data_IF_994819799497
#
_entry.id   IF_994819799497
#
_cell.length_a   1.000
_cell.length_b   1.000
_cell.length_c   1.000
_cell.angle_alpha   90.00
_cell.angle_beta   90.00
_cell.angle_gamma   90.00
#
_symmetry.space_group_name_H-M   'P 1'
#
loop_
_entity.id
_entity.type
_entity.pdbx_description
1 polymer ?
#
# COMPACT_ATOMS: atom_id res chain seq x y z
N UNK A 1 0.17 0.23 -1.31
CA UNK A 1 0.67 1.31 -0.62
C UNK A 1 1.28 2.12 -1.58
N UNK A 2 2.48 1.30 -2.58
CA UNK A 2 3.01 2.38 -3.95
C UNK A 2 1.89 3.03 -5.12
N UNK A 3 0.73 2.70 -5.16
CA UNK A 3 -0.70 3.32 -6.18
C UNK A 3 -0.64 4.48 -5.30
N UNK A 4 -1.57 4.29 -3.81
CA UNK A 4 -1.94 5.19 -3.17
C UNK A 4 -1.25 6.31 -2.58
N UNK A 5 0.27 6.11 -2.53
CA UNK A 5 1.01 7.13 -2.06
C UNK A 5 1.51 7.89 -3.12
N UNK A 6 1.87 6.99 -4.47
CA UNK A 6 2.01 8.10 -5.50
C UNK A 6 1.04 9.29 -5.85
N UNK A 7 -0.42 8.43 -5.92
CA UNK A 7 -1.92 9.59 -5.61
C UNK A 7 -1.69 10.99 -4.99
N UNK A 8 -1.18 10.77 -3.87
CA UNK A 8 -0.98 11.68 -2.54
C UNK A 8 0.00 12.51 -3.26
N UNK A 9 1.11 12.44 -3.42
CA UNK A 9 2.59 12.85 -3.77
C UNK A 9 2.29 13.66 -5.02
N UNK A 10 1.91 13.09 -6.02
CA UNK A 10 1.46 13.57 -7.21
C UNK A 10 0.06 14.78 -7.46
N UNK A 11 -0.56 14.71 -6.72
CA UNK A 11 -1.86 15.57 -6.09
C UNK A 11 -1.42 16.65 -5.53
N UNK A 12 -0.75 16.35 -4.09
CA UNK A 12 -0.20 17.53 -3.64
C UNK A 12 0.90 18.15 -4.27
N UNK A 13 1.78 17.88 -4.84
CA UNK A 13 2.51 18.89 -5.95
C UNK A 13 2.06 18.92 -6.99
N UNK A 14 1.05 18.45 -7.67
CA UNK A 14 0.11 19.13 -8.68
C UNK A 14 -0.53 20.46 -8.14
N UNK A 15 -0.82 20.27 -6.99
CA UNK A 15 -1.52 21.43 -6.73
C UNK A 15 -0.91 22.61 -6.42
N UNK A 16 0.67 22.49 -5.70
CA UNK A 16 0.87 23.81 -5.54
C UNK A 16 1.22 23.88 -6.71
N UNK A 17 1.82 22.97 -8.27
CA UNK A 17 2.38 23.47 -9.30
C UNK A 17 0.84 24.59 -9.99
N UNK A 18 -0.50 24.13 -9.64
CA UNK A 18 -1.36 24.45 -10.09
C UNK A 18 -1.15 26.57 -9.58
N UNK A 19 -0.71 26.23 -8.33
CA UNK A 19 -1.33 27.70 -7.67
C UNK A 19 0.01 28.04 -7.92
N UNK A 20 1.32 27.84 -8.12
CA UNK A 20 2.45 28.95 -8.64
C UNK A 20 2.13 29.34 -10.26
N UNK A 21 1.47 28.29 -11.00
CA UNK A 21 0.93 28.92 -12.90
C UNK A 21 -0.45 29.83 -12.33
N UNK A 22 -1.20 29.77 -11.28
CA UNK A 22 -2.17 30.71 -11.19
C UNK A 22 -1.74 32.20 -10.47
N UNK A 23 -0.10 31.82 -9.80
CA UNK A 23 0.34 33.13 -9.12
C UNK A 23 1.48 34.13 -9.77
N UNK A 24 1.93 33.29 -10.74
CA UNK A 24 2.74 33.88 -11.47
C UNK A 24 1.44 35.31 -12.20
N UNK A 25 0.48 35.72 -11.71
CA UNK A 25 -0.11 37.14 -12.47
C UNK A 25 -0.15 37.75 -11.26
N UNK A 26 0.43 37.87 -10.11
CA UNK A 26 0.40 37.92 -8.72
C UNK A 26 1.29 38.43 -7.95
N UNK A 27 2.53 38.99 -8.42
CA UNK A 27 3.50 39.24 -7.47
C UNK A 27 4.91 38.28 -6.41
N UNK A 28 5.85 38.24 -6.99
CA UNK A 28 7.40 38.32 -6.65
C UNK A 28 7.58 37.07 -5.50
N UNK A 29 6.41 36.34 -5.11
CA UNK A 29 6.73 35.25 -4.30
C UNK A 29 7.58 34.11 -5.20
N UNK A 30 9.08 33.65 -5.38
CA UNK A 30 9.26 32.67 -6.16
C UNK A 30 8.38 31.26 -6.18
N UNK A 31 8.95 30.58 -7.04
CA UNK A 31 8.01 29.26 -7.32
C UNK A 31 8.39 28.34 -6.07
N UNK A 32 6.84 27.91 -5.36
CA UNK A 32 7.17 27.24 -4.38
C UNK A 32 7.44 25.71 -4.73
N UNK A 33 7.23 25.20 -6.00
CA UNK A 33 7.47 24.30 -6.89
C UNK A 33 8.28 24.06 -7.46
N UNK A 34 9.64 24.56 -7.30
CA UNK A 34 10.63 24.22 -8.67
C UNK A 34 10.62 23.02 -8.95
N UNK A 35 11.67 22.97 -10.38
CA UNK A 35 11.70 21.43 -10.70
C UNK A 35 12.50 20.93 -9.71
N UNK A 36 13.54 21.69 -8.72
CA UNK A 36 14.56 20.65 -7.92
C UNK A 36 13.60 20.50 -6.53
N UNK A 37 13.05 21.32 -6.35
CA UNK A 37 11.79 21.12 -5.09
C UNK A 37 10.63 19.49 -5.80
N UNK A 38 10.45 19.63 -7.07
CA UNK A 38 9.56 18.61 -6.92
C UNK A 38 10.53 17.19 -7.33
N UNK A 39 11.63 17.43 -7.65
CA UNK A 39 12.26 15.84 -8.05
C UNK A 39 12.69 16.32 -6.26
N UNK A 40 13.01 16.75 -5.56
CA UNK A 40 13.65 16.46 -4.24
C UNK A 40 12.42 15.91 -3.20
N UNK A 41 11.03 16.57 -3.43
CA UNK A 41 10.15 16.07 -2.52
C UNK A 41 9.94 14.94 -3.95
N UNK A 42 9.71 13.97 -4.91
CA UNK A 42 9.13 13.06 -5.07
C UNK A 42 10.05 11.87 -4.81
N UNK A 43 11.54 12.24 -4.59
CA UNK A 43 12.16 11.33 -3.82
C UNK A 43 12.02 11.05 -2.69
N UNK A 44 11.47 11.19 -2.08
CA UNK A 44 10.95 10.78 -0.67
C UNK A 44 10.44 9.19 -1.04
N UNK A 45 9.59 8.93 -2.30
CA UNK A 45 9.33 7.70 -1.98
C UNK A 45 10.40 6.45 -2.30
N UNK A 46 11.70 6.58 -2.30
CA UNK A 46 13.06 5.92 -2.49
C UNK A 46 12.87 4.66 -0.89
N UNK A 47 11.64 5.67 0.44
CA UNK A 47 11.82 4.91 1.70
C UNK A 47 10.82 3.91 1.49
N UNK A 48 9.94 4.12 0.76
CA UNK A 48 8.92 3.01 0.51
C UNK A 48 9.79 1.74 -0.28
N UNK A 49 10.67 1.76 -1.43
CA UNK A 49 11.31 1.19 -1.95
C UNK A 49 12.73 0.72 -1.49
N UNK A 50 12.94 0.85 -0.46
CA UNK A 50 14.37 0.63 0.23
C UNK A 50 13.94 -0.07 1.90
N UNK A 51 14.42 1.09 2.26
CA UNK A 51 14.09 0.39 4.13
C UNK A 51 12.96 0.37 4.35
N UNK A 52 11.35 1.15 3.77
CA UNK A 52 10.64 1.13 4.66
C UNK A 52 9.66 -0.43 3.80
N UNK A 53 10.13 -0.85 2.67
CA UNK A 53 10.13 -2.38 2.05
C UNK A 53 11.21 -3.42 3.11
N UNK A 54 12.13 -3.28 2.88
CA UNK A 54 12.98 -3.76 3.91
C UNK A 54 12.13 -4.84 5.36
N UNK A 55 11.84 -3.21 6.18
CA UNK A 55 10.82 -3.59 7.49
C UNK A 55 10.17 -4.30 7.33
N UNK A 56 8.84 -4.20 6.28
CA UNK A 56 7.86 -4.41 5.50
C UNK A 56 8.07 -6.50 5.36
N UNK A 57 8.85 -6.22 4.43
CA UNK A 57 9.83 -7.75 4.12
C UNK A 57 9.91 -8.69 5.78
N UNK A 58 10.46 -8.11 6.51
CA UNK A 58 10.54 -8.33 8.06
C UNK A 58 9.96 -8.46 9.00
N UNK A 59 8.38 -7.81 9.03
CA UNK A 59 7.77 -7.87 9.89
C UNK A 59 6.76 -9.10 9.08
N UNK A 60 5.87 -8.87 7.68
CA UNK A 60 5.41 -10.36 7.06
C UNK A 60 5.88 -11.72 7.30
N UNK A 61 7.42 -11.79 7.09
CA UNK A 61 8.32 -12.69 7.31
C UNK A 61 7.99 -13.47 8.78
N UNK A 62 8.24 -12.27 9.88
CA UNK A 62 7.93 -12.63 11.20
C UNK A 62 6.29 -13.56 11.17
N UNK A 63 5.48 -12.58 10.74
CA UNK A 63 3.96 -13.22 11.04
C UNK A 63 3.35 -14.55 10.28
N UNK A 64 3.98 -14.96 8.92
CA UNK A 64 3.93 -15.93 7.84
C UNK A 64 4.53 -16.83 9.46
N UNK A 65 5.63 -16.50 9.80
CA UNK A 65 6.25 -17.81 10.29
C UNK A 65 5.67 -18.23 11.43
N UNK A 66 4.60 -17.35 12.19
CA UNK A 66 3.74 -17.27 13.25
C UNK A 66 2.64 -18.33 13.11
N UNK A 67 1.95 -17.89 11.78
CA UNK A 67 0.74 -18.56 11.27
C UNK A 67 0.93 -19.85 10.56
N UNK A 68 2.02 -19.92 9.57
CA UNK A 68 2.55 -21.27 8.95
C UNK A 68 3.47 -22.00 9.65
N UNK A 69 4.74 -21.62 9.99
CA UNK A 69 5.96 -21.92 10.51
C UNK A 69 5.41 -23.67 11.87
N UNK A 70 4.70 -23.69 12.12
CA UNK A 70 4.04 -25.27 12.55
C UNK A 70 3.47 -26.11 11.81
N UNK A 71 2.84 -26.05 10.30
CA UNK A 71 2.34 -26.65 9.70
C UNK A 71 2.86 -27.61 8.87
N UNK A 72 2.69 -28.65 8.59
CA UNK A 72 3.58 -29.61 8.00
C UNK A 72 3.44 -29.23 6.56
N UNK A 73 4.53 -29.55 5.87
CA UNK A 73 4.46 -29.66 4.41
C UNK A 73 3.04 -30.58 3.46
N UNK A 74 3.23 -31.45 4.44
CA UNK A 74 2.23 -32.94 4.06
C UNK A 74 0.73 -32.22 4.28
N UNK A 75 0.51 -31.38 4.98
CA UNK A 75 -0.36 -30.79 5.56
C UNK A 75 -1.69 -30.80 4.36
N UNK A 76 -2.86 -31.41 3.94
CA UNK A 76 -3.68 -30.66 2.84
C UNK A 76 -4.44 -29.21 3.89
N UNK A 77 -4.16 -28.15 2.96
CA UNK A 77 -5.40 -27.14 3.02
C UNK A 77 -6.82 -26.80 1.77
N UNK A 78 -7.74 -26.75 2.04
CA UNK A 78 -8.71 -26.08 1.15
C UNK A 78 -8.11 -24.57 1.11
N UNK A 79 -9.08 -23.76 -0.22
CA UNK A 79 -9.08 -22.67 -0.27
C UNK A 79 -9.48 -21.63 0.18
N UNK A 80 -10.41 -22.07 1.32
CA UNK A 80 -10.85 -21.81 2.56
C UNK A 80 -10.29 -21.44 3.79
N UNK A 81 -9.60 -22.61 4.14
CA UNK A 81 -8.23 -22.45 5.33
C UNK A 81 -7.80 -21.76 4.81
N UNK A 82 -6.30 -21.90 3.30
CA UNK A 82 -5.63 -20.76 3.21
C UNK A 82 -5.77 -19.14 3.06
N UNK A 83 -7.39 -18.91 2.60
CA UNK A 83 -8.29 -17.70 3.41
C UNK A 83 -7.88 -17.27 4.60
N UNK A 84 -8.16 -17.69 5.79
CA UNK A 84 -7.98 -17.38 7.40
C UNK A 84 -6.47 -17.49 7.18
N UNK A 85 -5.27 -18.16 6.81
CA UNK A 85 -4.41 -17.92 7.04
C UNK A 85 -3.95 -16.93 6.77
N UNK A 86 -4.40 -16.41 5.59
CA UNK A 86 -4.18 -14.72 4.83
C UNK A 86 -4.80 -13.70 5.70
N UNK A 87 -5.72 -13.92 6.04
CA UNK A 87 -6.44 -13.15 6.96
C UNK A 87 -5.58 -13.47 8.55
N UNK A 88 -5.20 -14.15 9.26
CA UNK A 88 -4.70 -13.68 10.28
C UNK A 88 -3.08 -13.23 9.84
N UNK A 89 -2.62 -13.73 8.81
CA UNK A 89 -1.61 -12.92 9.17
C UNK A 89 -1.54 -11.24 8.51
N UNK A 90 -2.29 -10.78 7.87
CA UNK A 90 -2.87 -9.81 7.16
C UNK A 90 -3.02 -8.92 8.75
N UNK A 91 -3.88 -9.56 9.81
CA UNK A 91 -4.38 -9.28 11.18
C UNK A 91 -3.46 -9.00 11.79
N UNK A 92 -1.51 -9.61 11.79
CA UNK A 92 -0.60 -9.62 12.82
C UNK A 92 -0.02 -8.62 11.71
N UNK A 93 -0.20 -8.27 10.47
CA UNK A 93 0.80 -7.20 10.11
C UNK A 93 0.28 -5.84 10.22
N UNK A 94 -1.22 -5.41 10.16
CA UNK A 94 -2.26 -4.34 10.42
C UNK A 94 -2.47 -3.88 11.95
N UNK A 95 -3.26 -4.77 12.47
CA UNK A 95 -3.13 -4.20 13.74
C UNK A 95 -1.76 -3.95 14.96
N UNK A 96 -2.20 -3.03 15.57
CA UNK A 96 -1.35 -2.44 16.56
C UNK A 96 -1.31 -3.78 17.77
N UNK A 97 -0.13 -3.91 17.95
CA UNK A 97 -0.02 -5.20 19.56
C UNK A 97 -0.35 -3.84 20.64
N UNK A 98 -1.77 -4.27 20.74
CA UNK A 98 -2.76 -3.57 21.78
C UNK A 98 -2.12 -4.23 23.50
N UNK A 99 -1.05 -4.72 23.19
CA UNK A 99 -0.44 -5.76 24.52
C UNK A 99 1.07 -4.99 25.01
N UNK A 100 1.16 -3.72 24.21
CA UNK A 100 2.27 -2.86 24.61
C UNK A 100 1.42 -1.42 25.87
N UNK A 101 1.68 -2.11 27.35
CA UNK A 101 1.20 -0.70 27.98
C UNK A 101 1.91 0.62 27.50
N UNK A 102 2.40 1.14 26.72
CA UNK A 102 2.10 2.09 26.47
C UNK A 102 1.26 3.04 25.83
N UNK A 103 1.09 4.61 26.88
CA UNK A 103 -0.41 4.93 27.25
C UNK A 103 -0.45 6.19 25.61
N UNK A 104 -1.94 5.80 24.79
CA UNK A 104 -2.20 7.20 24.21
C UNK A 104 -1.74 7.70 23.44
N UNK A 105 -0.96 7.36 22.47
CA UNK A 105 -0.42 8.62 21.20
C UNK A 105 -0.94 7.44 20.03
N UNK A 106 -2.15 8.10 19.99
CA UNK A 106 -3.25 7.96 18.69
C UNK A 106 -2.70 7.18 17.67
N UNK A 107 -3.75 5.95 17.58
CA UNK A 107 -4.03 5.33 16.69
C UNK A 107 -3.04 5.52 14.91
N UNK A 108 -1.74 5.72 15.11
CA UNK A 108 -0.99 5.71 13.77
C UNK A 108 -0.87 4.50 13.03
N UNK A 109 -1.98 4.35 11.86
CA UNK A 109 -1.57 2.92 11.02
C UNK A 109 -0.12 2.80 10.63
N UNK A 110 0.24 1.78 11.55
CA UNK A 110 1.58 1.09 11.71
C UNK A 110 1.94 1.14 10.01
N UNK A 111 1.01 1.11 8.78
CA UNK A 111 1.48 0.83 7.65
C UNK A 111 2.04 2.02 7.03
N UNK A 112 1.93 3.41 7.33
CA UNK A 112 1.96 4.39 7.35
C UNK A 112 3.54 4.70 7.17
N UNK A 113 4.62 4.01 8.64
CA UNK A 113 5.59 4.21 8.87
C UNK A 113 6.61 3.08 7.62
N UNK A 114 6.14 2.34 6.79
CA UNK A 114 6.76 1.93 5.44
C UNK A 114 6.83 2.73 4.63
N UNK A 115 5.98 3.99 4.51
CA UNK A 115 5.83 4.58 3.52
C UNK A 115 6.82 6.05 3.14
N UNK A 116 7.03 6.63 4.38
CA UNK A 116 7.20 7.87 4.94
C UNK A 116 8.53 7.37 6.03
N UNK A 117 9.75 7.95 6.06
CA UNK A 117 10.35 7.56 7.57
C UNK A 117 9.88 8.71 8.53
N UNK A 118 9.97 8.72 9.76
CA UNK A 118 9.72 9.08 10.68
C UNK A 118 9.79 10.58 10.59
N UNK A 119 9.95 11.38 11.38
CA UNK A 119 9.95 13.29 11.68
C UNK A 119 11.02 13.28 11.84
N UNK A 120 11.41 12.09 13.10
CA UNK A 120 12.51 12.43 13.72
C UNK A 120 13.80 11.98 13.03
N UNK A 121 13.62 11.11 12.00
CA UNK A 121 14.36 10.64 11.31
C UNK A 121 15.43 11.62 10.41
N UNK A 122 16.83 11.76 10.15
CA UNK A 122 17.84 12.24 9.61
C UNK A 122 17.02 12.95 8.18
N UNK A 123 17.40 14.31 8.11
CA UNK A 123 16.34 15.06 6.77
C UNK A 123 16.98 13.91 5.31
N UNK A 124 18.49 13.75 5.35
CA UNK A 124 18.97 12.89 4.46
C UNK A 124 17.99 11.68 3.76
N UNK A 125 17.59 10.80 5.25
CA UNK A 125 16.69 9.73 4.88
C UNK A 125 15.57 9.54 4.28
N UNK A 126 14.92 11.20 4.22
CA UNK A 126 13.28 11.27 3.69
C UNK A 126 13.52 12.23 2.50
N UNK A 127 14.55 12.33 2.23
CA UNK A 127 14.35 12.89 0.58
C UNK A 127 16.27 13.26 0.07
N UNK A 128 16.25 12.86 -1.36
CA UNK A 128 17.59 13.06 -1.83
C UNK A 128 18.14 14.00 -1.46
N UNK A 129 19.52 14.37 -0.87
CA UNK A 129 20.24 15.74 -0.42
C UNK A 129 19.45 16.66 0.16
N UNK A 130 18.22 16.44 1.06
CA UNK A 130 17.35 17.09 1.80
C UNK A 130 18.35 17.54 3.17
N UNK A 131 18.36 19.37 2.77
CA UNK A 131 18.69 19.91 4.37
C UNK A 131 17.90 20.83 4.59
N UNK A 132 18.12 20.95 5.95
CA UNK A 132 17.11 22.24 6.87
C UNK A 132 17.07 23.11 6.07
N UNK A 133 17.70 23.93 5.00
CA UNK A 133 17.01 25.16 4.15
C UNK A 133 16.06 24.21 3.28
N UNK A 134 15.73 23.29 2.76
CA UNK A 134 15.05 22.72 1.78
C UNK A 134 13.72 22.97 2.35
N UNK A 135 13.13 24.45 3.18
CA UNK A 135 12.00 24.46 3.92
C UNK A 135 10.67 24.20 3.02
N UNK A 136 10.56 24.35 1.64
CA UNK A 136 9.09 23.99 0.98
C UNK A 136 9.53 22.54 1.10
N UNK A 137 10.58 21.66 0.97
CA UNK A 137 10.62 20.16 0.72
C UNK A 137 9.82 19.92 2.09
N UNK A 138 10.43 20.26 2.89
CA UNK A 138 10.62 19.56 4.38
C UNK A 138 8.77 19.53 4.59
N UNK A 139 7.89 20.98 4.30
CA UNK A 139 6.86 21.63 4.35
C UNK A 139 5.87 20.65 3.10
N UNK A 140 6.19 20.01 2.28
CA UNK A 140 5.46 19.30 1.66
C UNK A 140 5.50 17.54 1.97
N UNK A 141 6.59 17.63 2.90
CA UNK A 141 6.67 15.98 3.48
C UNK A 141 5.72 16.28 4.60
N UNK A 142 6.12 17.21 5.58
CA UNK A 142 4.63 17.40 6.72
C UNK A 142 3.81 17.24 6.02
N UNK A 143 3.19 17.75 5.28
CA UNK A 143 1.85 17.84 4.77
C UNK A 143 0.89 16.50 4.01
N UNK A 144 2.86 16.07 3.84
CA UNK A 144 2.20 14.33 2.86
C UNK A 144 2.18 12.87 4.56
N UNK A 145 2.38 13.34 5.48
CA UNK A 145 2.61 12.72 6.78
C UNK A 145 1.42 12.95 7.24
N UNK A 146 0.69 14.09 7.22
CA UNK A 146 -0.40 14.40 7.89
C UNK A 146 -1.69 13.68 7.02
N UNK A 147 -1.52 13.57 5.37
CA UNK A 147 -2.56 13.32 4.45
C UNK A 147 -2.22 11.47 4.95
N UNK A 148 -1.20 10.85 4.69
CA UNK A 148 -1.25 9.42 5.25
C UNK A 148 -1.02 9.17 6.61
N UNK A 149 -1.26 9.77 7.38
CA UNK A 149 -2.29 9.24 9.11
C UNK A 149 -3.60 10.47 8.81
N UNK A 150 -4.10 10.23 7.86
CA UNK A 150 -5.91 10.56 7.81
C UNK A 150 -6.59 9.34 7.74
N UNK A 151 -7.42 9.74 8.12
CA UNK A 151 -8.74 8.42 8.29
C UNK A 151 -9.38 8.36 7.18
N UNK A 152 -9.29 9.14 6.32
CA UNK A 152 -9.62 9.22 4.60
C UNK A 152 -9.00 7.88 4.05
N UNK A 153 -7.35 8.04 4.23
CA UNK A 153 -6.17 7.84 3.52
C UNK A 153 -5.83 6.20 4.29
N UNK A 154 -6.37 6.32 5.04
CA UNK A 154 -6.55 4.87 5.76
C UNK A 154 -7.57 3.40 5.48
N UNK A 155 -8.96 4.56 5.02
CA UNK A 155 -9.94 3.65 4.00
C UNK A 155 -9.64 3.00 2.95
N UNK A 156 -8.82 4.34 2.57
CA UNK A 156 -8.65 3.81 1.00
C UNK A 156 -7.36 2.58 0.89
N UNK A 157 -6.28 3.14 1.63
CA UNK A 157 -5.21 1.76 2.17
C UNK A 157 -6.10 0.90 2.12
N UNK A 158 -7.12 0.35 3.02
CA UNK A 158 -7.35 -0.51 3.66
C UNK A 158 -8.24 -1.42 2.17
N UNK A 159 -9.21 -0.13 1.07
CA UNK A 159 -9.63 -1.02 0.42
C UNK A 159 -9.07 -1.26 -0.86
N UNK A 160 -7.77 -0.93 -0.90
CA UNK A 160 -6.49 -1.52 -2.07
C UNK A 160 -6.20 -2.97 -1.79
N UNK A 161 -6.11 -2.68 -0.53
CA UNK A 161 -5.75 -3.97 0.73
C UNK A 161 -6.39 -4.98 0.20
N UNK A 162 -7.92 -4.68 0.65
CA UNK A 162 -8.94 -6.08 0.74
C UNK A 162 -9.39 -6.36 -0.53
N UNK A 163 -9.58 -5.21 -1.95
CA UNK A 163 -9.42 -5.51 -3.42
C UNK A 163 -8.01 -6.68 -3.56
N UNK A 164 -6.68 -6.37 -3.39
CA UNK A 164 -5.64 -6.62 -4.07
C UNK A 164 -5.85 -7.92 -3.27
N UNK A 165 -5.88 -8.54 -2.09
CA UNK A 165 -5.88 -9.65 -1.48
C UNK A 165 -6.66 -10.79 -1.98
N UNK A 166 -7.91 -9.87 -1.99
CA UNK A 166 -9.01 -10.52 -3.07
C UNK A 166 -9.01 -10.90 -4.46
N UNK A 167 -7.82 -10.53 -5.27
CA UNK A 167 -7.92 -10.75 -6.29
C UNK A 167 -6.38 -11.76 -6.59
N UNK A 168 -5.40 -12.03 -5.20
CA UNK A 168 -4.25 -12.94 -5.25
C UNK A 168 -5.25 -14.30 -4.98
N UNK A 169 -6.28 -14.06 -3.58
CA UNK A 169 -6.62 -15.70 -3.61
C UNK A 169 -7.55 -15.91 -5.11
N UNK A 170 -8.84 -15.22 -5.59
CA UNK A 170 -9.08 -15.40 -6.75
C UNK A 170 -8.07 -16.54 -7.76
N UNK A 171 -6.85 -15.81 -7.96
CA UNK A 171 -6.04 -16.14 -8.77
C UNK A 171 -5.08 -17.68 -8.52
N UNK A 172 -5.12 -17.53 -7.34
CA UNK A 172 -4.96 -18.97 -6.45
C UNK A 172 -5.86 -19.99 -6.74
N UNK A 173 -7.17 -19.66 -6.23
CA UNK A 173 -8.32 -20.55 -6.36
C UNK A 173 -8.71 -20.99 -7.70
N UNK A 174 -7.77 -20.90 -9.30
CA UNK A 174 -7.81 -21.47 -10.38
C UNK A 174 -6.99 -22.35 -10.11
N UNK A 175 -6.36 -22.80 -9.32
CA UNK A 175 -5.23 -24.01 -8.90
C UNK A 175 -5.94 -25.38 -7.84
N UNK A 176 -7.43 -24.23 -7.69
CA UNK A 176 -8.06 -25.07 -6.64
C UNK A 176 -8.77 -25.87 -7.23
N UNK A 177 -9.35 -26.28 -8.34
CA UNK A 177 -10.01 -26.98 -9.19
C UNK A 177 -9.51 -28.59 -9.52
N UNK A 178 -10.86 -29.58 -9.82
CA UNK A 178 -10.26 -30.66 -10.01
C UNK A 178 -9.66 -30.86 -11.46
N UNK A 179 -8.87 -31.91 -11.43
CA UNK A 179 -8.40 -32.23 -12.81
C UNK A 179 -9.22 -32.79 -13.37
N UNK A 180 -9.62 -32.53 -15.12
CA UNK A 180 -10.93 -32.70 -16.33
C UNK A 180 -11.11 -34.48 -15.59
N UNK A 181 -9.61 -35.59 -15.46
CA UNK A 181 -9.75 -36.42 -15.20
C UNK A 181 -10.84 -36.85 -14.13
N UNK A 182 -11.17 -36.31 -13.20
CA UNK A 182 -11.85 -36.33 -12.08
C UNK A 182 -13.11 -36.05 -11.90
N UNK A 183 -13.64 -35.23 -13.20
CA UNK A 183 -14.80 -34.92 -13.14
C UNK A 183 -15.77 -35.87 -14.12
N UNK A 184 -14.97 -37.16 -14.27
CA UNK A 184 -15.53 -38.02 -15.20
C UNK A 184 -15.68 -39.03 -14.48
N UNK A 185 -15.32 -39.18 -13.39
CA UNK A 185 -15.94 -40.32 -12.08
C UNK A 185 -16.82 -39.76 -10.85
N UNK A 186 -17.34 -38.40 -10.91
CA UNK A 186 -18.37 -38.02 -10.12
C UNK A 186 -19.13 -36.65 -10.84
N UNK A 187 -20.09 -37.92 -10.79
CA UNK A 187 -21.33 -36.89 -11.23
C UNK A 187 -22.05 -36.14 -9.71
N UNK A 188 -21.44 -35.11 -9.28
CA UNK A 188 -21.78 -34.60 -8.17
C UNK A 188 -21.29 -33.01 -8.14
N UNK A 189 -21.99 -31.95 -8.36
CA UNK A 189 -22.10 -30.36 -8.20
C UNK A 189 -21.26 -30.10 -7.39
N UNK A 190 -21.56 -31.07 -6.31
CA UNK A 190 -21.29 -30.72 -4.60
C UNK A 190 -19.64 -30.85 -4.40
N UNK A 191 -19.05 -31.59 -5.43
CA UNK A 191 -17.58 -31.09 -4.80
C UNK A 191 -16.92 -30.06 -5.41
N UNK A 192 -16.90 -28.53 -5.38
CA UNK A 192 -15.96 -27.52 -5.63
C UNK A 192 -15.62 -27.23 -4.34
N UNK A 193 -16.22 -27.30 -3.41
CA UNK A 193 -16.51 -26.59 -2.15
C UNK A 193 -15.06 -27.48 -0.65
N UNK A 194 -14.84 -28.40 -1.10
CA UNK A 194 -14.30 -29.58 -0.66
C UNK A 194 -12.74 -29.77 -1.38
N UNK A 195 -11.97 -28.84 -2.07
CA UNK A 195 -10.83 -29.36 -2.71
C UNK A 195 -9.55 -28.54 -2.11
N UNK A 196 -8.75 -30.00 -1.46
CA UNK A 196 -8.31 -29.49 -0.35
C UNK A 196 -5.88 -30.12 -1.62
N UNK A 197 -5.26 -28.83 -1.10
CA UNK A 197 -4.13 -29.30 -1.89
C UNK A 197 -2.78 -29.11 -0.72
N UNK A 198 -2.01 -30.24 -0.72
CA UNK A 198 -0.70 -30.44 0.11
C UNK A 198 -0.20 -28.87 0.37
N UNK A 199 0.05 -28.42 1.62
CA UNK A 199 0.67 -27.00 1.72
C UNK A 199 2.27 -26.95 0.69
N UNK A 200 2.69 -28.11 0.54
CA UNK A 200 3.88 -28.25 -0.43
C UNK A 200 3.67 -27.95 -1.94
N UNK A 201 2.54 -28.09 -2.61
CA UNK A 201 1.90 -27.75 -3.82
C UNK A 201 1.67 -26.25 -3.47
N UNK A 202 0.59 -25.92 -2.66
CA UNK A 202 0.47 -24.13 -2.72
C UNK A 202 1.97 -23.52 -2.59
N UNK A 203 2.59 -23.59 -1.90
CA UNK A 203 4.27 -22.87 -1.51
C UNK A 203 4.53 -22.40 -3.48
N UNK A 204 4.54 -23.39 -4.43
CA UNK A 204 4.94 -22.80 -5.41
C UNK A 204 3.72 -22.15 -6.72
N UNK A 205 2.86 -22.44 -6.45
CA UNK A 205 1.87 -21.50 -6.61
C UNK A 205 1.69 -19.88 -6.19
N UNK A 206 1.73 -19.91 -4.76
CA UNK A 206 1.94 -18.82 -4.33
C UNK A 206 3.17 -17.89 -4.55
N UNK A 207 4.41 -18.09 -4.80
CA UNK A 207 5.55 -18.12 -4.85
C UNK A 207 5.11 -17.25 -6.75
N UNK A 208 4.43 -17.96 -7.70
CA UNK A 208 4.09 -17.53 -8.74
C UNK A 208 3.54 -15.96 -8.88
N UNK A 209 2.46 -15.71 -7.81
CA UNK A 209 2.06 -15.21 -8.07
C UNK A 209 2.09 -13.50 -8.05
N UNK A 210 3.56 -13.79 -7.56
CA UNK A 210 4.22 -12.22 -7.85
C UNK A 210 4.43 -11.86 -9.15
N UNK A 211 4.34 -12.47 -10.29
CA UNK A 211 4.94 -12.21 -11.86
C UNK A 211 3.42 -11.76 -11.89
N UNK A 212 2.36 -12.04 -11.99
CA UNK A 212 1.49 -11.51 -11.54
C UNK A 212 0.76 -10.02 -11.46
N UNK A 213 1.70 -10.12 -9.90
CA UNK A 213 0.80 -9.29 -9.28
C UNK A 213 1.42 -7.91 -9.63
N UNK A 214 2.88 -7.93 -9.44
CA UNK A 214 4.05 -7.11 -10.23
C UNK A 214 4.37 -6.97 -11.26
N UNK A 215 3.88 -7.29 -12.54
CA UNK A 215 4.21 -7.34 -13.97
C UNK A 215 4.38 -5.94 -14.33
N UNK A 216 4.93 -5.62 -15.34
CA UNK A 216 5.32 -4.56 -16.07
C UNK A 216 4.37 -4.33 -17.12
N UNK A 217 3.97 -5.31 -18.02
CA UNK A 217 2.85 -4.73 -18.65
C UNK A 217 1.72 -5.12 -18.27
N UNK A 218 0.81 -4.12 -18.38
CA UNK A 218 -0.66 -3.93 -17.32
C UNK A 218 -1.04 -4.89 -16.86
N UNK A 219 -1.13 -5.41 -15.80
CA UNK A 219 -1.52 -6.43 -14.93
C UNK A 219 -2.87 -6.04 -14.95
N UNK A 220 -3.70 -7.10 -14.74
CA UNK A 220 -4.85 -6.75 -14.33
C UNK A 220 -5.56 -6.31 -12.51
N UNK A 221 -4.05 -6.79 -12.16
CA UNK A 221 -4.15 -6.40 -10.61
C UNK A 221 -3.50 -4.59 -10.24
N UNK A 222 -3.09 -4.23 -11.35
CA UNK A 222 -2.32 -2.65 -10.62
C UNK A 222 -3.06 -2.06 -11.85
N UNK A 223 -3.82 -2.06 -12.62
CA UNK A 223 -4.40 -1.36 -12.93
C UNK A 223 -6.22 -1.40 -12.62
N UNK A 224 -6.87 -2.75 -11.64
CA UNK A 224 -7.94 -2.53 -10.81
C UNK A 224 -7.28 -1.96 -9.90
N UNK A 225 -6.36 -1.64 -9.26
CA UNK A 225 -6.19 -0.52 -7.99
C UNK A 225 -6.03 0.62 -8.50
N UNK A 226 -5.58 0.98 -9.83
CA UNK A 226 -5.94 2.66 -10.07
C UNK A 226 -7.01 2.76 -11.00
N UNK A 227 -7.78 2.12 -11.25
CA UNK A 227 -9.38 2.41 -11.83
C UNK A 227 -10.27 2.69 -10.62
N UNK A 228 -9.71 2.33 -9.64
CA UNK A 228 -10.73 2.31 -8.17
C UNK A 228 -11.37 3.68 -8.08
N UNK A 229 -12.88 3.49 -7.78
CA UNK A 229 -13.21 4.97 -7.78
C UNK A 229 -13.26 5.31 -6.50
N UNK A 230 -12.75 4.79 -5.52
CA UNK A 230 -12.45 5.78 -3.88
C UNK A 230 -10.87 6.06 -4.37
N UNK A 231 -10.47 5.64 -5.02
CA UNK A 231 -8.84 6.17 -5.05
C UNK A 231 -8.89 7.16 -5.93
N UNK A 232 -9.77 7.28 -7.02
CA UNK A 232 -9.74 8.81 -8.11
C UNK A 232 -10.27 9.39 -7.32
N UNK A 233 -11.43 9.40 -6.80
CA UNK A 233 -12.24 10.34 -5.86
C UNK A 233 -11.65 11.05 -4.57
N UNK A 234 -10.44 10.39 -3.77
CA UNK A 234 -9.53 10.60 -2.73
C UNK A 234 -8.86 11.50 -3.24
N UNK A 235 -8.33 11.02 -4.32
CA UNK A 235 -6.84 11.67 -5.11
C UNK A 235 -7.55 13.60 -5.74
N UNK A 236 -8.65 13.30 -6.13
CA UNK A 236 -9.19 14.35 -6.18
C UNK A 236 -9.63 15.00 -5.21
N UNK A 237 -9.74 14.81 -4.31
CA UNK A 237 -9.89 15.62 -2.64
C UNK A 237 -8.34 15.90 -2.47
N UNK A 238 -7.49 15.25 -2.27
CA UNK A 238 -6.43 15.45 -1.98
C UNK A 238 -5.90 17.24 -2.95
N UNK A 239 -5.60 16.64 -4.45
CA UNK A 239 -5.69 17.86 -5.18
C UNK A 239 -6.26 19.15 -4.87
N UNK A 240 -7.76 19.47 -4.83
CA UNK A 240 -9.04 20.26 -4.71
C UNK A 240 -7.90 20.61 -3.28
N UNK A 241 -7.84 20.11 -2.01
CA UNK A 241 -7.00 20.46 -1.11
C UNK A 241 -5.62 21.27 -1.51
N UNK A 242 -5.11 20.84 -1.74
CA UNK A 242 -3.56 21.41 -2.28
C UNK A 242 -3.68 22.77 -3.12
N UNK A 243 -4.99 22.95 -3.94
CA UNK A 243 -4.62 23.60 -5.52
C UNK A 243 -5.83 24.59 -4.77
N UNK A 244 -6.05 24.63 -4.15
CA UNK A 244 -7.36 25.87 -3.77
C UNK A 244 -6.72 26.72 -2.35
N UNK A 245 -6.25 28.35 -3.27
CA UNK A 245 -6.07 29.09 -2.61
C UNK A 245 -6.65 28.97 -0.93
N UNK A 246 -5.50 28.82 -0.33
CA UNK A 246 -6.12 28.71 1.36
C UNK A 246 -6.61 29.91 2.01
N UNK A 247 -8.07 29.92 1.78
CA UNK A 247 -8.72 31.07 2.61
C UNK A 247 -8.27 30.97 3.93
N UNK A 248 -7.18 32.46 4.21
CA UNK A 248 -6.71 32.70 5.20
C UNK A 248 -8.38 32.90 6.43
N UNK A 249 -8.84 31.91 6.70
CA UNK A 249 -9.67 32.78 7.47
C UNK A 249 -9.18 32.41 8.60
N UNK A 250 -8.64 33.87 9.01
CA UNK A 250 -8.77 34.71 10.37
C UNK A 250 -8.27 33.71 11.94
#
# INVERSE_FOLDING_TARGET
>A
MLVVLLRVQLNIIGGYIYLDNSSVAKNDNGLQASPEVQQQYLSSIQHLLGDGLTELITLVKRAVQKVLGSLSLKQSLSLTELEQHIKEIRRLVEDCDKNSNQEESESKSRLCRYMMPDEDNPLTSQACGLTEKDVTTIRLLNETRDMLESPDFSIVLNSCLTRGFGRLLDSIAEFFRPNEQELNQSSSLNSLSSISLPLAKIIPIANGQIHAICSEMPSHFVQDLLFMEQVKDFAANVYEAFSSPQQLEK
#
